data_IF_353705791604
#
_entry.id   IF_353705791604
#
_cell.length_a   1.000
_cell.length_b   1.000
_cell.length_c   1.000
_cell.angle_alpha   90.00
_cell.angle_beta   90.00
_cell.angle_gamma   90.00
#
_symmetry.space_group_name_H-M   'P 1'
#
loop_
_entity.id
_entity.type
_entity.pdbx_description
1 polymer ?
#
# COMPACT_ATOMS: atom_id res chain seq x y z
N UNK A 1 3.78 -9.53 -20.47
CA UNK A 1 3.55 -9.68 -19.11
C UNK A 1 2.67 -8.08 -18.21
N UNK A 2 2.29 -9.09 -17.36
CA UNK A 2 2.13 -8.14 -16.29
C UNK A 2 2.84 -7.19 -15.20
N UNK A 3 2.45 -5.82 -14.51
CA UNK A 3 3.12 -5.29 -13.57
C UNK A 3 2.31 -4.60 -12.29
N UNK A 4 2.72 -4.33 -11.30
CA UNK A 4 2.24 -4.00 -10.44
C UNK A 4 3.29 -2.39 -9.98
N UNK A 5 3.09 -1.25 -10.15
CA UNK A 5 3.70 0.18 -10.08
C UNK A 5 3.65 0.49 -8.35
N UNK A 6 4.21 1.33 -8.32
CA UNK A 6 4.11 1.95 -7.09
C UNK A 6 4.32 3.38 -7.06
N UNK A 7 3.88 3.85 -5.13
CA UNK A 7 3.89 5.52 -5.10
C UNK A 7 2.64 6.00 -5.65
N UNK A 8 2.38 5.85 -6.73
CA UNK A 8 1.34 6.97 -7.37
C UNK A 8 0.55 5.63 -8.64
N UNK A 9 -0.28 6.42 -9.09
CA UNK A 9 -1.00 5.50 -10.02
C UNK A 9 -0.10 5.54 -10.92
N UNK A 10 0.67 4.58 -11.59
CA UNK A 10 1.36 4.29 -12.43
C UNK A 10 0.83 3.43 -13.97
N UNK A 11 0.29 3.34 -13.82
CA UNK A 11 -1.37 2.84 -15.07
C UNK A 11 -1.16 3.70 -16.10
N UNK A 12 -2.00 5.02 -16.36
CA UNK A 12 -1.74 6.21 -17.02
C UNK A 12 -0.53 6.37 -18.13
N UNK A 13 0.70 6.00 -17.51
CA UNK A 13 1.91 6.17 -17.64
C UNK A 13 2.38 4.65 -18.48
N UNK A 14 2.05 3.80 -18.02
CA UNK A 14 2.68 2.89 -18.16
C UNK A 14 1.92 1.71 -19.47
N UNK A 15 1.13 2.01 -18.93
CA UNK A 15 -0.24 1.06 -19.98
C UNK A 15 -0.27 2.04 -21.60
N UNK A 16 -0.12 3.90 -21.47
CA UNK A 16 -0.15 4.41 -22.38
C UNK A 16 1.33 4.54 -23.16
N UNK A 17 2.30 4.06 -22.48
CA UNK A 17 3.70 4.06 -23.39
C UNK A 17 3.90 2.76 -23.67
N UNK A 18 3.84 1.49 -23.15
CA UNK A 18 3.96 0.17 -23.76
C UNK A 18 2.92 -0.36 -24.25
N UNK A 19 1.88 -0.99 -22.94
CA UNK A 19 0.75 -1.59 -23.57
C UNK A 19 -0.51 -1.73 -22.38
N UNK A 20 -1.67 -1.21 -23.43
CA UNK A 20 -3.08 -0.80 -22.27
C UNK A 20 -3.16 -2.45 -21.56
N UNK A 21 -3.58 -2.25 -20.65
CA UNK A 21 -3.90 -3.08 -19.68
C UNK A 21 -2.76 -3.87 -19.31
N UNK A 22 -1.79 -3.41 -19.34
CA UNK A 22 -0.05 -4.06 -18.64
C UNK A 22 0.25 -4.28 -17.23
N UNK A 23 -0.47 -2.72 -16.25
CA UNK A 23 -0.43 -2.44 -15.43
C UNK A 23 -1.89 -3.14 -14.47
N UNK A 24 -1.63 -4.35 -13.59
CA UNK A 24 -2.72 -4.46 -12.91
C UNK A 24 -3.50 -3.28 -11.85
N UNK A 25 -2.40 -3.05 -10.93
CA UNK A 25 -2.79 -2.13 -9.84
C UNK A 25 -1.36 -1.12 -9.79
N UNK A 26 -1.20 -0.20 -8.63
CA UNK A 26 -0.35 0.17 -7.93
C UNK A 26 -0.35 0.51 -6.63
N UNK A 27 0.85 -0.34 -5.83
CA UNK A 27 1.12 0.23 -4.45
C UNK A 27 1.54 1.66 -4.40
N UNK A 28 0.03 2.61 -3.84
CA UNK A 28 0.18 3.55 -3.42
C UNK A 28 0.56 4.12 -2.10
N UNK A 29 1.39 5.19 -2.15
CA UNK A 29 1.30 6.06 -0.65
C UNK A 29 0.05 7.01 -0.48
N UNK A 30 -0.65 6.99 0.36
CA UNK A 30 -1.38 8.20 0.70
C UNK A 30 -0.99 9.29 1.20
N UNK A 31 -0.26 10.30 0.27
CA UNK A 31 0.26 11.26 0.71
C UNK A 31 -1.09 12.43 0.47
N UNK A 32 -1.85 12.39 0.06
CA UNK A 32 -2.97 13.46 0.47
C UNK A 32 -3.50 13.10 1.89
N UNK A 33 -3.58 12.22 2.43
CA UNK A 33 -4.28 11.88 3.62
C UNK A 33 -2.77 11.92 4.84
N UNK A 34 -1.76 11.54 4.15
CA UNK A 34 -0.72 12.42 5.34
C UNK A 34 -0.67 13.57 5.46
N UNK A 35 -0.46 14.45 4.22
CA UNK A 35 -0.08 15.76 4.28
C UNK A 35 -0.96 16.29 4.79
N UNK A 36 -3.02 15.73 5.04
CA UNK A 36 -4.20 16.45 5.47
C UNK A 36 -4.06 15.86 7.14
N UNK A 37 -3.37 14.93 7.23
CA UNK A 37 -3.16 15.14 9.05
C UNK A 37 -2.04 15.91 9.81
N UNK A 38 -1.14 16.26 8.83
CA UNK A 38 0.00 16.86 9.51
C UNK A 38 -0.41 18.46 9.42
N UNK A 39 -1.38 18.88 8.58
CA UNK A 39 -2.07 20.26 8.68
C UNK A 39 -2.73 20.49 9.89
N UNK A 40 -3.38 19.32 9.98
CA UNK A 40 -4.15 18.88 10.89
C UNK A 40 -3.65 19.30 12.27
N UNK A 41 -3.04 18.57 12.54
CA UNK A 41 -1.62 18.52 14.03
C UNK A 41 -1.09 19.99 13.95
N UNK A 42 -0.99 20.61 13.11
CA UNK A 42 -0.67 22.08 13.31
C UNK A 42 -1.77 22.88 13.75
N UNK A 43 -2.39 22.89 12.88
CA UNK A 43 -3.90 23.43 13.39
C UNK A 43 -4.46 23.39 14.62
N UNK A 44 -4.20 22.28 14.94
CA UNK A 44 -4.65 21.44 16.58
C UNK A 44 -3.25 22.03 17.62
N UNK A 45 -2.24 22.41 17.23
CA UNK A 45 -1.18 23.06 17.76
C UNK A 45 -0.02 21.63 18.49
N UNK A 46 -0.62 20.45 17.96
CA UNK A 46 -0.19 18.98 18.46
C UNK A 46 0.92 18.26 17.22
N UNK A 47 1.74 19.45 16.66
CA UNK A 47 2.43 19.16 15.59
C UNK A 47 4.06 18.70 16.48
N UNK A 48 4.06 18.83 17.45
CA UNK A 48 5.84 18.23 18.20
C UNK A 48 4.93 16.97 18.23
N UNK A 49 3.85 15.71 18.42
CA UNK A 49 3.56 14.66 18.09
C UNK A 49 4.31 14.11 17.19
N UNK A 50 4.13 14.64 15.92
CA UNK A 50 4.94 14.05 14.49
C UNK A 50 6.75 14.53 14.31
N UNK A 51 6.92 16.01 14.80
CA UNK A 51 8.10 16.36 14.39
C UNK A 51 9.79 15.69 15.10
N UNK A 52 10.22 15.75 14.05
CA UNK A 52 11.69 14.76 14.51
C UNK A 52 11.01 13.01 14.35
N UNK A 53 10.05 12.87 14.15
CA UNK A 53 9.84 11.62 14.12
C UNK A 53 9.94 10.19 13.34
N UNK A 54 10.34 9.62 12.75
CA UNK A 54 10.31 8.62 11.63
C UNK A 54 9.10 7.08 12.14
N UNK A 55 7.70 7.98 11.26
CA UNK A 55 6.95 6.84 11.70
C UNK A 55 6.52 6.25 10.63
N UNK A 56 6.25 4.18 10.64
CA UNK A 56 5.69 3.46 10.14
C UNK A 56 4.41 3.22 9.69
N UNK A 57 4.01 4.08 8.67
CA UNK A 57 2.37 4.28 8.13
C UNK A 57 1.51 3.50 7.29
N UNK A 58 0.67 3.30 7.62
CA UNK A 58 0.27 1.95 7.66
C UNK A 58 -1.52 2.46 7.22
N UNK A 59 -2.19 1.15 7.80
CA UNK A 59 -3.79 1.59 7.58
C UNK A 59 -4.43 2.22 9.19
N UNK A 60 -5.06 3.19 8.66
CA UNK A 60 -5.57 3.96 10.10
C UNK A 60 -7.26 3.94 10.31
N UNK A 61 -7.80 3.29 9.20
CA UNK A 61 -9.34 3.23 9.34
C UNK A 61 -9.90 1.76 8.41
N UNK A 62 -10.86 1.30 8.24
CA UNK A 62 -11.74 -0.05 7.40
C UNK A 62 -11.57 0.70 6.24
N UNK A 63 -11.83 2.06 6.05
CA UNK A 63 -12.03 2.31 4.78
C UNK A 63 -10.99 3.13 3.93
N UNK A 64 -10.76 1.80 2.69
CA UNK A 64 -8.89 2.16 2.32
C UNK A 64 -8.71 3.36 1.62
N UNK A 65 -9.90 4.08 1.50
CA UNK A 65 -9.32 5.32 0.75
C UNK A 65 -9.11 6.38 1.71
N UNK A 66 -9.16 6.01 3.14
CA UNK A 66 -8.58 6.78 4.32
C UNK A 66 -7.25 7.13 4.82
N UNK A 67 -6.91 5.35 4.24
CA UNK A 67 -5.33 5.24 4.47
C UNK A 67 -4.08 5.76 4.24
N UNK A 68 -3.01 5.57 4.98
CA UNK A 68 -1.53 6.21 4.44
C UNK A 68 -1.15 5.40 3.42
N UNK A 69 -2.00 4.10 2.93
CA UNK A 69 -1.22 3.52 1.97
C UNK A 69 -2.29 2.32 1.60
N UNK A 70 -2.26 2.53 -0.23
CA UNK A 70 -3.98 1.20 -1.13
C UNK A 70 -3.30 1.14 -2.15
N UNK A 71 -4.07 0.76 -2.51
CA UNK A 71 -4.44 0.75 -4.45
C UNK A 71 -4.64 1.41 -4.75
N UNK A 72 -4.29 1.64 -6.07
CA UNK A 72 -4.79 2.78 -7.28
C UNK A 72 -6.32 2.56 -7.52
N UNK A 73 -7.07 3.74 -8.30
CA UNK A 73 -8.37 3.31 -8.75
C UNK A 73 -8.26 2.72 -9.87
N UNK A 74 -7.32 2.80 -10.75
CA UNK A 74 -7.03 1.90 -11.90
C UNK A 74 -6.71 0.20 -11.97
N UNK A 75 -6.83 -0.22 -10.60
CA UNK A 75 -6.58 -1.62 -10.09
C UNK A 75 -7.84 -2.53 -11.17
N UNK A 76 -7.10 -3.26 -11.39
CA UNK A 76 -7.49 -4.47 -12.34
C UNK A 76 -8.51 -5.52 -11.41
N UNK A 77 -9.29 -5.85 -10.78
CA UNK A 77 -10.06 -6.62 -10.30
C UNK A 77 -10.61 -7.66 -11.31
N UNK A 78 -10.66 -8.74 -10.64
CA UNK A 78 -11.10 -10.34 -10.96
C UNK A 78 -12.15 -11.09 -10.26
N UNK A 79 -12.71 -12.28 -10.65
CA UNK A 79 -13.36 -13.06 -10.23
C UNK A 79 -13.12 -13.56 -9.17
N UNK A 80 -11.88 -13.82 -8.57
CA UNK A 80 -11.19 -14.34 -8.10
C UNK A 80 -10.45 -13.37 -7.08
N UNK A 81 -10.41 -12.20 -7.33
CA UNK A 81 -10.48 -11.30 -5.93
C UNK A 81 -10.81 -9.85 -6.13
N UNK A 82 -12.34 -9.50 -6.00
CA UNK A 82 -12.49 -8.53 -6.14
C UNK A 82 -12.50 -7.12 -5.20
N UNK A 83 -12.95 -6.07 -6.08
CA UNK A 83 -12.96 -4.93 -4.71
C UNK A 83 -13.58 -4.98 -3.41
N UNK A 84 -14.38 -6.14 -3.32
CA UNK A 84 -15.01 -5.87 -1.92
C UNK A 84 -14.20 -7.07 -1.25
N UNK A 85 -13.39 -7.90 -2.10
CA UNK A 85 -12.27 -8.81 -0.83
C UNK A 85 -11.53 -8.28 -0.92
N UNK A 86 -11.14 -6.83 -1.48
CA UNK A 86 -10.16 -6.16 -1.00
C UNK A 86 -10.63 -5.25 0.27
N UNK A 87 -11.34 -4.56 0.10
CA UNK A 87 -11.98 -3.53 0.90
C UNK A 87 -12.10 -4.66 2.87
N UNK A 88 -12.63 -5.96 2.54
CA UNK A 88 -13.01 -6.94 3.85
C UNK A 88 -11.48 -7.17 4.28
N UNK A 89 -10.17 -7.90 3.33
CA UNK A 89 -8.86 -7.60 3.90
C UNK A 89 -8.67 -6.16 4.32
N UNK A 90 -8.27 -5.26 3.84
CA UNK A 90 -8.26 -4.25 4.50
C UNK A 90 -8.78 -3.64 5.79
N UNK A 91 -10.06 -4.15 5.87
CA UNK A 91 -10.64 -4.34 7.61
C UNK A 91 -10.19 -5.56 8.32
N UNK A 92 -10.48 -6.57 8.16
CA UNK A 92 -9.33 -7.51 8.75
C UNK A 92 -7.97 -7.34 9.37
N UNK A 93 -7.27 -6.29 8.31
CA UNK A 93 -5.53 -5.84 8.93
C UNK A 93 -5.84 -5.01 10.06
N UNK A 94 -6.79 -3.96 9.90
CA UNK A 94 -6.86 -3.05 10.38
C UNK A 94 -7.62 -3.30 11.75
N UNK A 95 -8.75 -4.39 11.84
CA UNK A 95 -9.12 -4.90 13.08
C UNK A 95 -7.84 -6.28 13.97
N UNK A 96 -6.84 -5.90 13.28
CA UNK A 96 -5.75 -6.91 13.49
C UNK A 96 -6.15 -8.35 13.79
N UNK A 97 -6.92 -9.19 12.83
CA UNK A 97 -7.14 -10.26 12.53
C UNK A 97 -6.26 -10.87 11.66
N UNK A 98 -5.72 -9.88 10.96
CA UNK A 98 -4.39 -9.86 10.04
C UNK A 98 -3.40 -9.35 10.34
N UNK A 99 -2.12 -10.21 10.75
CA UNK A 99 -1.12 -9.37 11.02
C UNK A 99 -0.15 -9.12 9.82
N UNK A 100 0.19 -7.96 9.51
CA UNK A 100 1.31 -7.61 8.69
C UNK A 100 2.49 -7.16 9.12
N UNK A 101 3.26 -7.75 9.05
CA UNK A 101 5.28 -7.65 9.57
C UNK A 101 5.56 -6.44 8.40
N UNK A 102 5.84 -5.44 9.54
CA UNK A 102 7.16 -4.61 9.03
C UNK A 102 8.71 -4.36 9.04
N UNK A 103 9.12 -6.00 9.57
CA UNK A 103 10.50 -6.23 10.00
C UNK A 103 10.69 -6.15 8.21
N UNK A 104 12.23 -5.68 8.62
CA UNK A 104 12.86 -5.26 7.13
C UNK A 104 14.30 -5.85 7.19
N UNK A 105 14.76 -6.55 8.77
CA UNK A 105 15.89 -7.25 9.37
C UNK A 105 15.84 -8.82 8.87
N UNK A 106 14.87 -9.14 9.23
CA UNK A 106 14.69 -10.85 8.91
C UNK A 106 14.00 -11.51 7.43
N UNK A 107 15.29 -12.04 6.71
CA UNK A 107 13.64 -12.70 5.89
C UNK A 107 12.82 -13.42 5.78
N UNK A 108 11.28 -13.32 5.23
CA UNK A 108 10.69 -13.69 5.38
C UNK A 108 10.37 -14.87 5.26
N UNK A 109 9.58 -15.76 5.96
CA UNK A 109 9.51 -17.13 6.08
C UNK A 109 7.75 -17.70 5.49
N UNK A 110 8.04 -18.07 4.74
CA UNK A 110 6.77 -18.44 3.87
C UNK A 110 6.09 -19.96 3.95
N UNK A 111 4.67 -20.22 4.39
CA UNK A 111 4.70 -21.38 4.46
C UNK A 111 3.15 -21.97 3.86
N UNK A 112 3.71 -20.99 2.27
CA UNK A 112 2.60 -21.29 1.35
C UNK A 112 3.23 -22.16 0.23
N UNK A 113 2.90 -22.59 -1.14
CA UNK A 113 3.50 -23.15 -2.30
C UNK A 113 4.53 -21.63 -2.66
N UNK A 114 4.48 -20.65 -1.82
CA UNK A 114 5.53 -20.12 -2.59
C UNK A 114 6.43 -19.93 -2.08
N UNK A 115 7.79 -19.99 -3.18
CA UNK A 115 9.07 -20.25 -3.34
C UNK A 115 10.16 -18.92 -2.74
N UNK A 116 10.32 -18.44 -1.64
CA UNK A 116 11.39 -17.44 -1.89
C UNK A 116 12.79 -17.36 -2.36
N UNK A 117 13.48 -17.09 -3.35
CA UNK A 117 15.01 -17.15 -3.26
C UNK A 117 15.08 -15.58 -3.71
N UNK A 118 15.82 -15.47 -2.96
CA UNK A 118 16.70 -14.42 -2.35
C UNK A 118 17.82 -14.47 -3.01
N UNK A 119 17.83 -12.80 -3.99
CA UNK A 119 19.32 -12.82 -5.11
C UNK A 119 19.93 -12.10 -4.51
N UNK A 120 20.35 -11.59 -3.00
CA UNK A 120 20.98 -10.43 -2.40
C UNK A 120 20.96 -9.35 -3.04
N UNK A 121 21.56 -8.30 -2.70
CA UNK A 121 21.92 -6.73 -3.37
C UNK A 121 21.97 -7.04 -4.63
N UNK A 122 20.93 -6.77 -5.64
CA UNK A 122 20.84 -6.57 -6.89
C UNK A 122 21.23 -5.14 -7.16
N UNK A 123 22.52 -4.93 -7.71
CA UNK A 123 22.72 -3.21 -8.68
C UNK A 123 22.62 -3.19 -9.58
#
# INVERSE_FOLDING_TARGET
GKLIGVDSDQAPIIDGTYAEGMTITSAMKGLANTVTTLLQAVVDGNFSDYAGKVDNLGLISEDPSENYVGLSDSTQWSDSFSEDDYKELTKKIYNGDIKISNDTETEPSVSSNTTVDYQGSIK
#
